data_IF_045964335485
#
_entry.id   IF_045964335485
#
_cell.length_a   1.000
_cell.length_b   1.000
_cell.length_c   1.000
_cell.angle_alpha   90.00
_cell.angle_beta   90.00
_cell.angle_gamma   90.00
#
_symmetry.space_group_name_H-M   'P 1'
#
loop_
_entity.id
_entity.type
_entity.pdbx_description
1 polymer ?
#
# COMPACT_ATOMS: atom_id res chain seq x y z
N UNK A 1 -5.61 8.16 -22.44
CA UNK A 1 -5.48 6.70 -21.77
C UNK A 1 -6.77 6.45 -20.99
N UNK A 2 -7.60 5.62 -21.37
CA UNK A 2 -9.03 5.15 -20.91
C UNK A 2 -8.80 5.31 -19.13
N UNK A 3 -9.59 6.53 -18.78
CA UNK A 3 -9.80 6.71 -17.50
C UNK A 3 -10.30 5.48 -16.20
N UNK A 4 -10.51 4.30 -17.21
CA UNK A 4 -10.72 2.97 -16.26
C UNK A 4 -9.38 2.42 -16.33
N UNK A 5 -8.25 2.42 -17.32
CA UNK A 5 -7.31 1.93 -17.23
C UNK A 5 -6.18 2.30 -16.18
N UNK A 6 -6.32 3.78 -16.60
CA UNK A 6 -5.56 4.84 -14.97
C UNK A 6 -6.24 4.08 -13.54
N UNK A 7 -7.42 3.86 -13.40
CA UNK A 7 -7.47 3.47 -12.34
C UNK A 7 -7.34 2.08 -12.14
N UNK A 8 -7.55 0.94 -12.60
CA UNK A 8 -7.13 -0.47 -12.71
C UNK A 8 -5.33 -0.21 -12.47
N UNK A 9 -4.59 0.49 -12.98
CA UNK A 9 -3.14 0.32 -12.88
C UNK A 9 -3.19 1.36 -11.24
N UNK A 10 -3.29 1.64 -11.20
CA UNK A 10 -3.46 2.59 -9.83
C UNK A 10 -3.62 1.23 -8.59
N UNK A 11 -4.87 0.64 -9.27
CA UNK A 11 -5.43 -0.22 -8.19
C UNK A 11 -4.81 -1.43 -8.12
N UNK A 12 -4.17 -2.02 -9.14
CA UNK A 12 -3.32 -3.04 -8.88
C UNK A 12 -1.37 -2.73 -8.34
N UNK A 13 -1.05 -1.63 -8.79
CA UNK A 13 0.05 -1.06 -7.66
C UNK A 13 0.08 -0.79 -6.31
N UNK A 14 -1.36 -0.20 -6.11
CA UNK A 14 -1.74 -0.24 -4.29
C UNK A 14 -1.95 -2.08 -4.08
N UNK A 15 -1.98 -2.68 -5.17
CA UNK A 15 -2.03 -4.11 -4.24
C UNK A 15 -1.54 -5.30 -4.42
N UNK A 16 -0.49 -4.41 -4.84
CA UNK A 16 1.12 -5.09 -4.82
C UNK A 16 1.57 -4.82 -3.69
N UNK A 17 1.60 -3.25 -3.34
CA UNK A 17 2.33 -2.67 -2.21
C UNK A 17 1.71 -3.48 -0.69
N UNK A 18 0.46 -3.19 -0.88
CA UNK A 18 -0.58 -4.52 0.01
C UNK A 18 0.27 -5.58 0.73
N UNK A 19 0.45 -6.10 -0.54
CA UNK A 19 0.91 -7.49 -0.64
C UNK A 19 2.13 -7.69 0.22
N UNK A 20 3.50 -6.86 0.13
CA UNK A 20 4.72 -6.75 0.53
C UNK A 20 4.91 -6.09 1.44
N UNK A 21 3.67 -5.21 1.62
CA UNK A 21 3.93 -4.52 3.55
C UNK A 21 3.24 -5.25 4.21
N UNK A 22 2.18 -5.98 3.84
CA UNK A 22 1.20 -7.14 4.89
C UNK A 22 2.03 -7.78 6.59
N UNK A 23 3.78 -8.18 5.96
CA UNK A 23 4.01 -8.30 7.12
C UNK A 23 4.39 -7.69 8.08
N UNK A 24 4.93 -6.60 7.66
CA UNK A 24 4.98 -5.47 8.49
C UNK A 24 4.02 -4.81 8.91
N UNK A 25 2.64 -4.70 8.72
CA UNK A 25 1.39 -4.18 8.84
C UNK A 25 1.04 -4.94 10.21
N UNK A 26 1.02 -6.59 9.47
CA UNK A 26 1.16 -7.76 10.54
C UNK A 26 1.77 -7.04 12.10
N UNK A 27 2.97 -7.05 12.30
CA UNK A 27 3.99 -6.36 13.19
C UNK A 27 3.53 -5.71 14.25
N UNK A 28 3.15 -4.61 13.39
CA UNK A 28 2.47 -3.35 14.32
C UNK A 28 0.96 -3.42 14.66
N UNK A 29 0.23 -3.85 13.68
CA UNK A 29 -1.56 -3.91 13.83
C UNK A 29 -1.83 -5.26 14.04
N UNK A 30 -1.14 -6.21 14.93
CA UNK A 30 -1.45 -7.41 15.37
C UNK A 30 -2.53 -7.46 16.31
N UNK A 31 -2.91 -6.13 16.98
CA UNK A 31 -3.53 -6.28 18.51
C UNK A 31 -5.34 -5.94 17.52
N UNK A 32 -5.15 -5.10 16.40
CA UNK A 32 -5.91 -4.06 15.93
C UNK A 32 -6.49 -5.56 14.82
N UNK A 33 -6.40 -6.34 14.72
CA UNK A 33 -6.70 -7.19 13.08
C UNK A 33 -7.80 -7.25 12.72
N UNK A 34 -8.91 -6.16 13.32
CA UNK A 34 -10.24 -6.37 12.15
C UNK A 34 -9.84 -5.51 10.63
N UNK A 35 -9.18 -4.44 10.66
CA UNK A 35 -9.14 -3.72 8.94
C UNK A 35 -8.04 -4.21 8.95
N UNK A 36 -6.68 -5.31 9.15
CA UNK A 36 -5.25 -4.60 8.30
C UNK A 36 -5.23 -4.59 7.08
N UNK A 37 -5.64 -5.21 6.40
CA UNK A 37 -5.75 -4.69 4.99
C UNK A 37 -5.65 -3.60 4.69
N UNK A 38 -6.68 -2.72 4.87
CA UNK A 38 -6.62 -1.37 5.11
C UNK A 38 -5.10 -0.66 5.48
N UNK A 39 -4.98 -0.95 6.91
CA UNK A 39 -4.15 -0.41 7.37
C UNK A 39 -2.90 -1.00 6.84
N UNK A 40 -2.78 -2.08 6.06
CA UNK A 40 -1.01 -2.41 5.11
C UNK A 40 -1.33 -1.36 4.13
N UNK A 41 -2.33 -1.55 3.11
CA UNK A 41 -2.16 -0.60 2.29
C UNK A 41 -1.69 0.94 2.17
N UNK A 42 -2.28 1.66 3.49
CA UNK A 42 -2.15 2.46 3.68
C UNK A 42 -0.32 2.66 4.19
N UNK A 43 -0.58 2.26 4.77
CA UNK A 43 1.25 2.28 5.83
C UNK A 43 2.69 1.57 4.91
N UNK A 44 1.86 0.97 4.08
CA UNK A 44 2.67 0.48 2.52
C UNK A 44 2.79 1.74 1.65
N UNK A 45 1.86 2.41 1.24
CA UNK A 45 2.03 3.26 0.66
C UNK A 45 2.88 4.24 1.01
N UNK A 46 2.47 4.88 2.34
CA UNK A 46 3.27 5.92 2.91
C UNK A 46 4.93 5.57 3.06
N UNK A 47 5.33 4.19 3.93
CA UNK A 47 6.48 3.55 3.91
C UNK A 47 7.25 3.65 2.69
N UNK A 48 6.47 3.21 1.49
CA UNK A 48 7.35 2.98 0.45
C UNK A 48 7.99 4.24 -0.21
N UNK A 49 7.01 4.84 0.03
CA UNK A 49 7.41 6.67 -0.94
C UNK A 49 8.27 7.39 0.10
N UNK A 50 8.27 7.01 0.96
CA UNK A 50 8.97 7.94 2.25
C UNK A 50 10.41 7.58 2.28
N UNK A 51 10.34 5.74 2.01
CA UNK A 51 12.06 5.27 2.00
C UNK A 51 12.57 5.45 0.74
N UNK A 52 11.82 5.61 -0.04
CA UNK A 52 12.50 6.04 -1.63
C UNK A 52 12.71 7.15 -1.72
N UNK A 53 12.02 8.63 -1.04
CA UNK A 53 12.32 9.64 -0.97
C UNK A 53 13.65 10.27 -0.17
N UNK A 54 13.54 9.35 1.26
CA UNK A 54 14.66 9.12 1.69
C UNK A 54 15.95 9.09 1.25
N UNK A 55 16.15 7.30 0.62
CA UNK A 55 17.09 7.14 0.26
C UNK A 55 17.67 7.91 -1.31
N UNK A 56 16.52 8.71 -1.77
CA UNK A 56 16.81 9.88 -2.96
C UNK A 56 17.68 11.05 -2.59
N UNK A 57 17.14 11.60 -0.93
CA UNK A 57 17.85 12.99 -0.66
C UNK A 57 19.24 12.68 -0.20
N UNK A 58 19.31 11.30 0.53
CA UNK A 58 20.76 10.90 0.75
C UNK A 58 21.76 10.20 -0.41
N UNK A 59 21.16 10.63 -1.58
CA UNK A 59 21.83 10.21 -3.16
C UNK A 59 22.01 8.63 -3.50
N UNK A 60 21.53 8.21 -2.17
CA UNK A 60 21.99 6.71 -2.26
C UNK A 60 20.96 5.57 -3.61
N UNK A 61 19.19 6.28 -3.95
CA UNK A 61 19.20 5.89 -4.99
C UNK A 61 18.14 6.83 -5.60
N UNK A 62 18.09 7.29 -7.17
CA UNK A 62 17.43 8.27 -7.94
C UNK A 62 15.74 7.77 -7.55
N UNK A 63 14.71 8.53 -7.32
CA UNK A 63 13.68 8.46 -7.26
C UNK A 63 13.22 8.41 -8.47
N UNK A 64 12.98 6.74 -8.42
CA UNK A 64 12.45 6.01 -10.12
C UNK A 64 11.94 4.75 -10.00
N UNK A 65 11.67 4.09 -10.47
CA UNK A 65 10.71 2.84 -10.90
C UNK A 65 11.67 1.63 -10.22
N UNK A 66 13.00 1.85 -10.37
CA UNK A 66 13.85 0.67 -9.79
C UNK A 66 14.19 1.44 -8.29
N UNK A 67 14.36 2.10 -7.93
CA UNK A 67 14.09 3.39 -6.54
C UNK A 67 13.13 2.47 -5.61
N UNK A 68 11.60 2.66 -6.26
CA UNK A 68 10.61 2.24 -6.01
C UNK A 68 10.35 0.80 -5.41
N UNK A 69 10.97 -0.40 -6.44
CA UNK A 69 10.68 -1.12 -6.21
C UNK A 69 12.21 -2.27 -5.37
N UNK A 70 13.28 -1.39 -4.83
CA UNK A 70 13.95 -1.70 -3.75
C UNK A 70 13.79 -1.18 -2.56
N UNK A 71 13.21 -0.05 -2.38
CA UNK A 71 12.54 0.16 -0.82
C UNK A 71 11.43 -0.64 -0.82
N UNK A 72 10.92 -1.25 -1.77
CA UNK A 72 9.86 -1.97 -1.19
C UNK A 72 9.92 -3.08 -1.01
N UNK A 73 10.84 -4.01 -1.75
CA UNK A 73 11.16 -5.50 -1.50
C UNK A 73 12.26 -4.87 -0.40
N UNK A 74 12.96 -3.84 0.39
CA UNK A 74 13.78 -3.47 1.43
C UNK A 74 13.05 -3.90 2.72
N UNK A 75 11.60 -2.98 2.38
CA UNK A 75 10.34 -3.12 3.84
C UNK A 75 9.89 -4.41 3.89
N UNK A 76 9.29 -5.43 2.73
CA UNK A 76 9.28 -6.39 2.52
C UNK A 76 9.72 -7.31 3.44
N UNK A 77 11.18 -7.26 3.07
CA UNK A 77 12.34 -8.55 3.85
C UNK A 77 12.50 -8.40 5.11
N UNK A 78 12.55 -6.56 5.67
CA UNK A 78 12.30 -6.10 6.62
C UNK A 78 11.46 -7.09 7.72
N UNK A 79 10.11 -6.55 7.09
CA UNK A 79 8.76 -6.81 7.72
C UNK A 79 8.71 -8.39 7.98
N UNK A 80 8.76 -9.20 6.71
CA UNK A 80 9.33 -11.00 7.29
C UNK A 80 10.50 -11.08 8.44
N UNK A 81 11.64 -10.88 8.15
CA UNK A 81 12.59 -10.50 9.21
C UNK A 81 12.09 -10.67 10.48
N UNK A 82 11.16 -9.33 10.43
CA UNK A 82 10.36 -8.77 11.64
C UNK A 82 9.79 -9.75 12.28
N UNK A 83 9.10 -10.28 11.86
CA UNK A 83 7.74 -11.46 11.92
C UNK A 83 8.86 -13.21 12.13
N UNK A 84 9.64 -12.91 11.68
CA UNK A 84 10.30 -14.45 12.10
C UNK A 84 11.08 -14.15 13.28
N UNK A 85 11.69 -13.34 13.64
CA UNK A 85 12.40 -12.90 15.08
C UNK A 85 10.78 -12.73 16.58
N UNK A 86 10.04 -12.45 15.92
CA UNK A 86 8.74 -12.34 16.51
C UNK A 86 8.21 -13.65 16.71
N UNK A 87 8.34 -15.01 16.23
CA UNK A 87 8.30 -16.19 16.23
C UNK A 87 6.86 -16.01 15.54
N UNK A 88 6.25 -15.07 14.88
CA UNK A 88 5.27 -15.53 14.51
C UNK A 88 4.98 -16.62 13.08
N UNK A 89 3.86 -17.39 13.91
CA UNK A 89 3.60 -18.54 12.65
C UNK A 89 2.75 -18.25 11.25
N UNK A 90 3.45 -18.79 10.52
CA UNK A 90 2.42 -18.61 9.10
C UNK A 90 0.49 -19.32 9.24
N UNK A 91 1.06 -19.73 10.14
CA UNK A 91 0.09 -21.03 10.69
C UNK A 91 -1.48 -20.18 11.19
N UNK A 92 -0.91 -18.92 12.13
CA UNK A 92 -1.64 -17.77 12.48
C UNK A 92 -2.50 -16.70 11.57
N UNK A 93 -1.41 -16.53 10.37
CA UNK A 93 -1.83 -15.72 9.47
C UNK A 93 -2.98 -16.38 8.72
N UNK A 94 -2.31 -17.86 8.19
CA UNK A 94 -4.30 -18.20 7.52
C UNK A 94 -5.09 -18.53 8.42
N UNK A 95 -5.43 -18.96 9.90
CA UNK A 95 -6.23 -18.79 10.79
C UNK A 95 -7.07 -17.38 10.58
N UNK A 96 -6.09 -16.42 10.85
CA UNK A 96 -6.70 -15.17 10.50
C UNK A 96 -7.62 -14.94 9.43
N UNK A 97 -6.69 -15.39 8.30
CA UNK A 97 -6.90 -14.52 6.98
C UNK A 97 -8.56 -15.76 6.61
N UNK A 98 -8.94 -16.79 7.03
CA UNK A 98 -10.23 -17.81 6.96
C UNK A 98 -11.20 -17.01 7.99
N UNK A 99 -10.69 -16.36 9.25
CA UNK A 99 -12.05 -16.02 10.22
C UNK A 99 -11.76 -14.58 9.88
N UNK A 100 -11.58 -13.54 9.07
CA UNK A 100 -11.54 -12.03 8.61
C UNK A 100 -12.07 -11.84 7.13
N UNK A 101 -12.33 -12.91 6.20
CA UNK A 101 -12.29 -12.87 4.90
C UNK A 101 -13.63 -11.63 4.41
N UNK A 102 -14.47 -11.81 5.58
CA UNK A 102 -15.61 -10.86 5.53
C UNK A 102 -15.22 -9.32 5.69
N UNK A 103 -14.71 -9.10 6.85
CA UNK A 103 -13.69 -7.76 6.85
C UNK A 103 -12.98 -7.32 5.57
N UNK A 104 -11.77 -8.27 5.11
CA UNK A 104 -11.35 -8.29 4.20
C UNK A 104 -11.97 -7.83 2.54
N UNK A 105 -12.95 -8.46 2.36
CA UNK A 105 -14.00 -8.12 1.33
C UNK A 105 -14.46 -6.67 1.55
N UNK A 106 -14.88 -6.34 2.81
CA UNK A 106 -15.60 -4.81 3.12
C UNK A 106 -14.42 -3.83 3.27
N UNK A 107 -13.53 -4.13 3.69
CA UNK A 107 -11.89 -3.40 3.22
C UNK A 107 -11.78 -3.09 1.95
N UNK A 108 -11.88 -3.85 1.08
CA UNK A 108 -11.45 -3.68 -0.28
C UNK A 108 -12.43 -2.99 -0.71
N UNK A 109 -13.83 -3.49 -0.62
CA UNK A 109 -14.97 -2.79 -1.29
C UNK A 109 -15.17 -1.15 -1.00
N UNK A 110 -14.59 -0.81 0.46
CA UNK A 110 -14.67 0.46 0.96
C UNK A 110 -13.30 1.16 0.33
N UNK A 111 -12.32 0.66 -0.31
CA UNK A 111 -11.49 1.30 -0.83
C UNK A 111 -11.45 1.60 -2.14
N UNK A 112 -12.17 0.54 -2.90
CA UNK A 112 -12.31 0.65 -4.26
C UNK A 112 -13.49 1.46 -4.23
N UNK A 113 -14.39 1.95 -4.31
CA UNK A 113 -16.01 2.72 -4.07
C UNK A 113 -14.88 4.09 -3.98
N UNK A 114 -14.21 4.52 -2.33
CA UNK A 114 -13.35 5.40 -2.22
C UNK A 114 -12.37 5.97 -3.44
N UNK A 115 -12.11 4.99 -4.40
CA UNK A 115 -11.13 4.75 -5.14
C UNK A 115 -11.72 5.73 -6.64
N UNK A 116 -12.98 5.00 -6.64
CA UNK A 116 -13.80 5.00 -7.91
C UNK A 116 -14.33 7.16 -7.82
N UNK A 117 -14.78 6.88 -6.02
CA UNK A 117 -15.54 8.61 -6.23
C UNK A 117 -14.56 9.56 -5.89
N UNK A 118 -13.18 9.28 -5.87
CA UNK A 118 -11.74 10.09 -5.99
C UNK A 118 -11.72 10.49 -7.60
N UNK A 119 -11.42 8.76 -8.08
CA UNK A 119 -11.16 9.46 -10.00
C UNK A 119 -12.90 10.44 -10.65
N UNK A 120 -14.11 9.87 -10.21
CA UNK A 120 -14.81 10.78 -10.44
C UNK A 120 -14.87 12.33 -10.10
N UNK A 121 -14.47 12.54 -8.47
CA UNK A 121 -14.11 13.99 -8.17
C UNK A 121 -13.29 14.68 -9.25
N UNK A 122 -11.97 14.10 -9.32
CA UNK A 122 -11.07 14.70 -10.14
C UNK A 122 -11.31 14.80 -11.73
N UNK A 123 -12.16 14.03 -11.92
CA UNK A 123 -12.66 14.55 -13.58
C UNK A 123 -13.54 15.27 -13.82
N UNK A 124 -14.26 15.70 -12.55
CA UNK A 124 -15.14 16.97 -12.34
C UNK A 124 -14.25 18.41 -12.63
N UNK A 125 -12.90 18.30 -11.31
CA UNK A 125 -11.98 19.34 -11.50
C UNK A 125 -11.05 18.78 -11.93
N UNK A 126 -10.53 18.81 -13.17
CA UNK A 126 -9.57 18.69 -14.27
C UNK A 126 -8.26 19.40 -13.95
N UNK A 127 -9.27 20.96 -13.84
CA UNK A 127 -8.04 21.98 -13.58
C UNK A 127 -7.12 22.36 -12.41
N UNK A 128 -7.14 21.48 -11.16
CA UNK A 128 -5.72 21.31 -10.36
C UNK A 128 -4.84 21.33 -10.59
N UNK A 129 -3.96 20.87 -11.75
CA UNK A 129 -2.66 21.13 -12.04
C UNK A 129 -2.34 22.35 -13.39
N UNK A 130 -2.35 23.95 -12.76
CA UNK A 130 -2.29 24.56 -13.40
C UNK A 130 -2.19 26.18 -12.20
N UNK A 131 -1.38 26.03 -11.14
CA UNK A 131 -1.11 27.21 -10.35
C UNK A 131 0.80 27.99 -10.85
N UNK A 132 0.77 27.31 -11.90
CA UNK A 132 1.96 28.22 -12.41
C UNK A 132 1.00 29.40 -13.42
N UNK A 133 1.31 30.45 -12.46
CA UNK A 133 0.76 31.45 -12.72
C UNK A 133 2.25 31.61 -13.56
N UNK A 134 2.02 32.52 -15.14
CA UNK A 134 3.03 32.89 -15.90
C UNK A 134 4.50 33.18 -15.17
#
# INVERSE_FOLDING_TARGET
MSDALAILRFYAASSLILVFTLPLAWNFFRKSSRHLLLYSRFLGLLLVNYTVWLLSALGLLAFSFRGILISLLLLAAGGAFLCRMRGISPGEIRQWWRRSWKTALFDEAVFVASLIAFALLVSYYPKIFGTEKN
#
